data_IF_840190248010
#
_entry.id   IF_840190248010
#
_cell.length_a   1.000
_cell.length_b   1.000
_cell.length_c   1.000
_cell.angle_alpha   90.00
_cell.angle_beta   90.00
_cell.angle_gamma   90.00
#
_symmetry.space_group_name_H-M   'P 1'
#
loop_
_entity.id
_entity.type
_entity.pdbx_description
1 polymer ?
#
# COMPACT_ATOMS: atom_id res chain seq x y z
N UNK A 1 -85.73 -23.68 19.12
CA UNK A 1 -84.99 -23.69 17.53
C UNK A 1 -84.92 -23.11 16.17
N UNK A 2 -84.31 -23.23 15.68
CA UNK A 2 -83.52 -22.36 14.49
C UNK A 2 -81.82 -22.11 14.42
N UNK A 3 -80.90 -22.94 14.67
CA UNK A 3 -80.18 -22.72 12.96
C UNK A 3 -78.99 -21.89 12.82
N UNK A 4 -78.21 -22.54 13.25
CA UNK A 4 -76.77 -22.19 12.99
C UNK A 4 -76.83 -21.44 10.92
N UNK A 5 -75.57 -20.60 11.38
CA UNK A 5 -74.99 -20.00 9.79
C UNK A 5 -73.25 -19.80 10.70
N UNK A 6 -72.72 -20.91 10.44
CA UNK A 6 -71.25 -20.94 10.22
C UNK A 6 -70.38 -19.60 9.60
N UNK A 7 -69.72 -19.07 10.25
CA UNK A 7 -68.50 -18.09 9.16
C UNK A 7 -67.35 -18.36 9.96
N UNK A 8 -66.65 -19.69 8.84
CA UNK A 8 -65.81 -19.73 9.17
C UNK A 8 -64.60 -18.86 8.81
N UNK A 9 -63.65 -18.34 9.77
CA UNK A 9 -62.69 -16.99 9.55
C UNK A 9 -61.18 -17.67 9.72
N UNK A 10 -60.69 -18.28 8.22
CA UNK A 10 -59.61 -18.91 8.84
C UNK A 10 -58.32 -17.32 9.52
N UNK A 11 -57.46 -18.12 10.08
CA UNK A 11 -56.35 -17.94 10.62
C UNK A 11 -55.22 -17.92 9.32
N UNK A 12 -55.05 -16.38 9.71
CA UNK A 12 -53.34 -15.85 9.08
C UNK A 12 -52.93 -15.50 9.69
N UNK A 13 -51.80 -16.55 11.05
CA UNK A 13 -50.86 -16.32 12.07
C UNK A 13 -49.53 -16.18 11.01
N UNK A 14 -48.87 -14.75 10.60
CA UNK A 14 -47.91 -14.40 10.46
C UNK A 14 -47.17 -14.46 11.59
N UNK A 15 -45.99 -15.60 11.70
CA UNK A 15 -44.86 -15.93 12.32
C UNK A 15 -43.96 -15.11 11.72
N UNK A 16 -43.28 -13.76 12.16
CA UNK A 16 -42.37 -13.80 11.81
C UNK A 16 -41.13 -14.20 12.40
N UNK A 17 -40.81 -15.39 11.38
CA UNK A 17 -39.62 -15.90 11.49
C UNK A 17 -37.87 -14.81 11.84
N UNK A 18 -38.13 -14.06 13.01
CA UNK A 18 -36.49 -13.27 12.86
C UNK A 18 -35.45 -14.44 12.79
N UNK A 19 -35.03 -14.37 11.57
CA UNK A 19 -33.73 -15.09 11.85
C UNK A 19 -32.64 -14.16 13.15
N UNK A 20 -32.67 -14.07 14.03
CA UNK A 20 -31.34 -13.78 14.72
C UNK A 20 -30.16 -14.33 14.25
N UNK A 21 -29.59 -14.26 13.05
CA UNK A 21 -28.25 -14.23 12.76
C UNK A 21 -27.43 -13.82 13.60
N UNK A 22 -26.54 -14.74 14.42
CA UNK A 22 -25.66 -14.33 15.55
C UNK A 22 -24.43 -13.10 14.30
N UNK A 23 -24.93 -12.44 14.57
CA UNK A 23 -23.82 -11.23 14.21
C UNK A 23 -22.67 -11.60 15.04
N UNK A 24 -21.97 -12.67 15.02
CA UNK A 24 -20.69 -12.56 15.06
C UNK A 24 -19.44 -11.84 14.41
N UNK A 25 -20.00 -10.38 14.49
CA UNK A 25 -18.57 -9.64 14.53
C UNK A 25 -17.30 -10.04 15.30
N UNK A 26 -16.99 -10.86 14.79
CA UNK A 26 -15.55 -11.47 15.07
C UNK A 26 -14.72 -9.86 15.05
N UNK A 27 -15.17 -9.03 16.16
CA UNK A 27 -13.88 -7.77 16.04
C UNK A 27 -12.68 -8.33 15.61
N UNK A 28 -12.32 -8.43 14.34
CA UNK A 28 -10.90 -8.29 14.15
C UNK A 28 -10.30 -7.01 14.32
N UNK A 29 -9.40 -7.70 15.76
CA UNK A 29 -8.64 -6.05 16.37
C UNK A 29 -8.12 -5.76 15.03
N UNK A 30 -8.47 -4.31 14.61
CA UNK A 30 -7.63 -3.32 13.65
C UNK A 30 -6.42 -3.38 14.16
N UNK A 31 -5.07 -4.40 13.40
CA UNK A 31 -4.07 -4.39 13.32
C UNK A 31 -3.95 -2.13 13.90
N UNK A 32 -3.00 -1.84 14.23
CA UNK A 32 -2.96 -0.71 14.15
C UNK A 32 -1.74 -0.70 13.40
N UNK A 33 -2.10 0.57 12.17
CA UNK A 33 -1.30 0.92 11.13
C UNK A 33 -0.07 1.16 11.69
N UNK A 34 1.39 0.32 11.72
CA UNK A 34 2.23 1.29 11.74
C UNK A 34 3.19 1.99 10.84
N UNK A 35 3.36 3.08 11.03
CA UNK A 35 4.15 3.79 9.89
C UNK A 35 5.32 3.76 10.26
N UNK A 36 6.25 4.30 8.99
CA UNK A 36 7.40 3.68 8.79
C UNK A 36 7.93 5.06 8.16
N UNK A 37 9.02 6.07 8.78
CA UNK A 37 9.89 6.90 8.20
C UNK A 37 10.74 6.69 6.85
N UNK A 38 9.94 7.51 5.67
CA UNK A 38 10.44 7.34 4.39
C UNK A 38 11.35 8.68 4.28
N UNK A 39 12.41 8.37 3.36
CA UNK A 39 13.69 9.36 2.96
C UNK A 39 13.63 9.00 0.81
N UNK A 40 12.95 9.93 0.69
CA UNK A 40 13.58 10.45 -0.61
C UNK A 40 14.31 11.00 -1.37
N UNK A 41 15.29 10.45 -1.70
CA UNK A 41 16.82 10.70 -2.11
C UNK A 41 16.42 11.37 -3.72
N UNK A 42 17.30 12.36 -3.71
CA UNK A 42 17.99 13.06 -5.08
C UNK A 42 18.13 11.62 -6.09
N UNK A 43 17.57 11.45 -7.46
CA UNK A 43 17.87 10.47 -7.84
C UNK A 43 17.99 10.79 -9.66
N UNK A 44 18.43 11.80 -9.68
CA UNK A 44 18.21 13.03 -10.95
C UNK A 44 17.02 13.55 -11.49
N UNK A 45 16.76 12.51 -13.23
CA UNK A 45 15.92 13.33 -13.74
C UNK A 45 14.26 13.17 -13.44
N UNK A 46 14.77 12.03 -12.38
CA UNK A 46 12.77 11.78 -11.98
C UNK A 46 13.10 12.00 -10.61
N UNK A 47 12.26 12.23 -10.10
CA UNK A 47 12.22 12.58 -8.73
C UNK A 47 10.98 11.70 -7.68
N UNK A 48 11.02 11.14 -6.65
CA UNK A 48 9.68 10.79 -5.70
C UNK A 48 9.24 11.84 -5.23
N UNK A 49 7.68 12.21 -5.78
CA UNK A 49 6.87 13.24 -5.46
C UNK A 49 6.15 12.92 -3.99
N UNK A 50 5.90 11.40 -3.65
CA UNK A 50 5.38 11.16 -2.40
C UNK A 50 5.94 9.45 -2.16
N UNK A 51 6.04 9.48 -0.70
CA UNK A 51 6.22 7.88 -0.64
C UNK A 51 5.59 8.21 0.83
N UNK A 52 5.17 6.68 1.01
CA UNK A 52 4.66 6.25 2.69
C UNK A 52 4.70 4.86 2.67
N UNK A 53 5.41 4.42 3.70
CA UNK A 53 5.54 3.43 4.17
C UNK A 53 4.61 2.63 5.27
N UNK A 54 4.07 1.68 5.28
CA UNK A 54 3.17 1.47 6.60
C UNK A 54 3.15 -0.38 6.27
N UNK A 55 2.98 -0.90 7.72
CA UNK A 55 2.58 -2.18 8.00
C UNK A 55 1.21 -2.67 7.53
N UNK A 56 1.42 -3.83 7.06
CA UNK A 56 0.06 -4.59 6.73
C UNK A 56 0.12 -5.85 7.11
N UNK A 57 -0.92 -6.49 7.65
CA UNK A 57 -0.82 -7.82 7.97
C UNK A 57 0.82 -8.14 8.38
N UNK A 58 1.13 -8.98 8.07
CA UNK A 58 3.10 -9.69 8.55
C UNK A 58 3.74 -8.78 7.73
N UNK A 59 3.62 -7.89 6.68
CA UNK A 59 4.79 -7.48 5.82
C UNK A 59 4.78 -5.67 5.79
N UNK A 60 5.18 -5.13 4.67
CA UNK A 60 5.85 -3.38 5.03
C UNK A 60 5.39 -3.23 3.42
N UNK A 61 4.29 -2.52 3.71
CA UNK A 61 3.78 -1.87 1.95
C UNK A 61 4.79 -0.70 1.86
N UNK A 62 5.01 -0.43 0.85
CA UNK A 62 5.32 0.80 0.24
C UNK A 62 4.95 1.55 -1.34
N UNK A 63 4.34 2.35 -0.77
CA UNK A 63 3.84 3.00 -1.82
C UNK A 63 3.97 4.51 -2.35
N UNK A 64 3.75 5.23 -3.08
CA UNK A 64 3.93 6.45 -3.68
C UNK A 64 4.14 6.68 -5.11
N UNK A 65 4.64 7.71 -5.32
CA UNK A 65 4.46 8.81 -7.01
C UNK A 65 6.23 9.11 -7.34
N UNK A 66 6.16 8.77 -8.57
CA UNK A 66 7.14 9.56 -8.99
C UNK A 66 6.67 10.34 -10.19
N UNK A 67 7.61 11.88 -10.33
CA UNK A 67 7.65 13.03 -10.88
C UNK A 67 9.05 12.73 -12.29
N UNK A 68 8.17 13.13 -13.25
CA UNK A 68 8.95 13.09 -14.57
C UNK A 68 8.50 14.50 -14.86
N UNK A 69 9.43 15.18 -15.41
CA UNK A 69 9.29 16.79 -16.25
C UNK A 69 9.77 16.32 -17.59
N UNK A 70 10.45 15.14 -18.10
CA UNK A 70 11.03 15.57 -19.30
C UNK A 70 10.75 14.97 -20.11
N UNK A 71 10.71 15.51 -21.74
CA UNK A 71 9.93 14.72 -22.87
C UNK A 71 10.83 12.76 -23.14
N UNK A 72 12.28 13.06 -22.57
CA UNK A 72 12.91 11.78 -23.17
C UNK A 72 12.20 10.51 -22.15
N UNK A 73 12.54 9.78 -23.08
CA UNK A 73 11.92 8.49 -22.51
C UNK A 73 12.98 8.26 -21.01
N UNK A 74 12.87 7.62 -19.72
CA UNK A 74 13.70 7.30 -18.94
C UNK A 74 13.80 6.49 -18.51
N UNK A 75 14.36 5.27 -18.65
CA UNK A 75 14.61 4.01 -18.36
C UNK A 75 15.45 4.10 -16.80
N UNK A 76 14.54 2.86 -16.43
CA UNK A 76 15.60 2.93 -14.46
C UNK A 76 14.44 2.40 -14.10
N UNK A 77 14.96 2.37 -12.55
CA UNK A 77 14.09 1.43 -11.47
C UNK A 77 14.49 2.40 -10.13
N UNK A 78 13.20 2.41 -9.22
CA UNK A 78 13.45 2.43 -8.25
C UNK A 78 14.20 1.47 -7.11
N UNK A 79 15.36 2.43 -6.65
CA UNK A 79 16.43 1.32 -5.30
C UNK A 79 15.55 2.36 -4.32
N UNK A 80 15.19 0.88 -3.34
CA UNK A 80 14.45 0.62 -2.03
C UNK A 80 15.70 0.34 -1.16
N UNK A 81 15.77 0.84 0.03
CA UNK A 81 17.25 0.28 1.03
C UNK A 81 15.85 0.30 2.47
N UNK A 82 16.08 -0.61 3.45
CA UNK A 82 15.54 -0.17 4.33
C UNK A 82 16.65 -0.46 5.38
N UNK A 83 17.01 0.64 6.12
CA UNK A 83 17.80 0.69 7.55
C UNK A 83 17.54 0.57 8.66
N UNK A 84 18.13 -0.28 9.44
CA UNK A 84 17.60 -0.14 10.93
C UNK A 84 18.24 0.92 11.56
N UNK A 85 18.03 0.97 12.72
CA UNK A 85 18.66 2.58 13.79
C UNK A 85 20.22 2.16 14.17
N UNK A 86 21.06 1.23 13.81
CA UNK A 86 22.03 1.04 14.16
C UNK A 86 22.95 0.61 12.58
N UNK A 87 22.10 1.67 11.72
CA UNK A 87 22.84 1.74 10.26
C UNK A 87 22.54 0.35 9.25
N UNK A 88 22.71 -0.62 9.83
CA UNK A 88 22.68 -1.98 8.98
C UNK A 88 21.59 -2.22 8.20
N UNK A 89 21.99 -2.95 7.02
CA UNK A 89 20.70 -2.94 5.83
C UNK A 89 20.09 -4.19 6.18
N UNK A 90 19.07 -3.97 6.30
CA UNK A 90 17.84 -5.08 6.20
C UNK A 90 17.18 -5.45 5.33
N UNK A 91 16.81 -5.12 4.06
CA UNK A 91 16.21 -5.27 2.34
C UNK A 91 17.06 -4.12 1.90
N UNK A 92 16.96 -5.06 0.43
CA UNK A 92 17.35 -4.23 -0.42
C UNK A 92 16.51 -4.01 -2.25
N UNK A 93 15.81 -3.75 -2.94
CA UNK A 93 14.98 -3.68 -4.05
C UNK A 93 15.09 -2.78 -4.62
N UNK A 94 15.09 -3.71 -5.94
CA UNK A 94 14.73 -2.89 -7.49
C UNK A 94 13.38 -2.85 -7.86
N UNK A 95 12.85 -1.81 -8.07
CA UNK A 95 11.50 -1.47 -8.12
C UNK A 95 11.19 -0.85 -9.87
N UNK A 96 10.87 -1.51 -10.85
CA UNK A 96 10.58 -1.25 -11.70
C UNK A 96 9.15 -0.49 -11.83
N UNK A 97 9.24 0.92 -11.94
CA UNK A 97 7.66 1.45 -12.28
C UNK A 97 6.98 1.35 -13.61
N UNK A 98 6.55 1.21 -13.90
CA UNK A 98 5.39 1.00 -15.20
C UNK A 98 5.28 2.53 -16.09
N UNK A 99 5.11 2.79 -16.90
CA UNK A 99 5.26 3.70 -18.14
C UNK A 99 6.29 4.95 -17.65
N UNK A 100 7.50 4.57 -17.20
CA UNK A 100 8.43 5.72 -17.22
C UNK A 100 8.73 5.75 -18.61
N UNK A 101 8.99 4.84 -19.06
CA UNK A 101 9.27 4.95 -20.50
C UNK A 101 8.41 5.56 -21.54
N UNK A 102 7.54 5.86 -21.09
CA UNK A 102 6.20 6.46 -21.67
C UNK A 102 6.53 7.97 -22.89
N UNK A 103 6.76 8.14 -24.00
CA UNK A 103 6.74 9.06 -25.10
C UNK A 103 5.68 10.19 -24.68
N UNK A 104 5.04 10.15 -24.01
CA UNK A 104 4.26 10.86 -23.62
C UNK A 104 4.49 12.16 -22.92
N UNK A 105 4.27 13.34 -23.68
CA UNK A 105 5.28 14.92 -23.50
C UNK A 105 4.50 15.50 -22.28
N UNK A 106 5.21 16.35 -21.50
CA UNK A 106 4.95 17.51 -20.33
C UNK A 106 5.36 16.28 -19.05
N UNK A 107 4.33 17.16 -17.88
CA UNK A 107 4.66 16.52 -16.38
C UNK A 107 3.81 14.89 -16.43
N UNK A 108 4.35 13.97 -16.39
CA UNK A 108 4.18 12.94 -15.85
C UNK A 108 4.73 12.80 -14.91
N UNK A 109 3.45 12.33 -13.71
CA UNK A 109 3.32 11.38 -12.73
C UNK A 109 2.60 9.77 -12.70
N UNK A 110 3.99 8.77 -11.62
CA UNK A 110 3.47 7.59 -12.25
C UNK A 110 3.48 7.18 -10.53
N UNK A 111 2.47 6.10 -10.26
CA UNK A 111 2.12 5.23 -8.93
C UNK A 111 3.27 4.45 -8.91
N UNK A 112 4.12 3.97 -7.66
CA UNK A 112 4.42 2.87 -7.47
C UNK A 112 4.30 1.96 -6.18
N UNK A 113 3.98 0.75 -6.22
CA UNK A 113 3.79 -0.15 -5.07
C UNK A 113 4.50 -1.06 -4.97
N UNK A 114 4.96 -1.52 -3.96
CA UNK A 114 5.97 -2.85 -3.29
C UNK A 114 5.49 -3.50 -2.04
N UNK A 115 5.61 -4.77 -2.36
CA UNK A 115 5.12 -5.23 -0.89
C UNK A 115 6.54 -6.29 -0.06
N UNK A 116 6.69 -6.09 0.80
CA UNK A 116 7.85 -6.76 1.55
C UNK A 116 7.24 -7.89 2.38
N UNK A 117 7.74 -9.26 2.43
CA UNK A 117 7.35 -10.38 3.19
C UNK A 117 8.19 -9.56 4.41
N UNK A 118 8.32 -8.51 5.35
CA UNK A 118 9.26 -8.81 6.32
C UNK A 118 8.45 -7.46 6.99
N UNK A 119 8.79 -7.21 8.53
CA UNK A 119 8.57 -6.30 9.22
C UNK A 119 10.02 -5.78 9.89
N UNK A 120 10.04 -4.32 9.40
CA UNK A 120 10.97 -3.47 10.03
C UNK A 120 10.56 -3.36 11.42
N UNK A 121 12.50 -3.25 12.28
CA UNK A 121 11.96 -3.32 13.83
C UNK A 121 11.89 -1.63 13.98
N UNK A 122 11.91 -1.29 15.65
CA UNK A 122 11.28 0.51 15.88
C UNK A 122 12.83 1.13 15.35
N UNK A 123 11.95 2.24 14.83
CA UNK A 123 13.59 3.26 14.24
C UNK A 123 14.00 3.27 12.76
N UNK A 124 13.23 2.12 12.38
CA UNK A 124 14.04 1.66 11.22
C UNK A 124 13.32 2.65 9.97
N UNK A 125 14.25 3.31 8.67
CA UNK A 125 14.13 4.34 7.98
C UNK A 125 14.22 3.58 6.76
N UNK A 126 13.45 3.78 5.79
CA UNK A 126 13.18 3.31 4.09
C UNK A 126 13.55 4.73 3.50
N UNK A 127 14.51 4.09 3.30
CA UNK A 127 15.46 5.01 1.82
C UNK A 127 14.94 4.69 0.39
N UNK A 128 14.81 5.83 -0.48
CA UNK A 128 13.77 5.40 -1.87
C UNK A 128 15.05 6.43 -2.50
N UNK A 129 15.44 5.80 -3.50
CA UNK A 129 16.36 6.34 -4.94
C UNK A 129 15.89 6.10 -6.27
N UNK A 130 15.60 7.13 -7.30
CA UNK A 130 15.30 6.68 -8.88
C UNK A 130 16.73 6.97 -9.27
N UNK A 131 17.30 5.24 -10.15
CA UNK A 131 18.23 5.16 -10.42
C UNK A 131 18.10 4.91 -12.34
N UNK A 132 18.56 5.96 -12.73
CA UNK A 132 18.62 5.93 -14.09
C UNK A 132 19.82 5.21 -14.21
N UNK A 133 20.23 4.63 -15.74
CA UNK A 133 21.20 3.21 -16.21
C UNK A 133 22.34 3.96 -16.65
N UNK A 134 22.10 5.41 -16.60
CA UNK A 134 23.61 6.32 -16.56
C UNK A 134 23.94 7.20 -15.30
N UNK A 135 23.59 6.83 -14.51
CA UNK A 135 23.21 8.01 -13.18
C UNK A 135 24.56 7.37 -12.58
N UNK A 136 25.33 8.90 -12.28
CA UNK A 136 26.64 8.44 -11.35
C UNK A 136 26.35 7.62 -10.17
N UNK A 137 25.79 8.06 -9.64
CA UNK A 137 24.96 7.81 -7.93
C UNK A 137 25.12 5.94 -8.25
N UNK A 138 26.08 5.84 -7.29
CA UNK A 138 26.17 4.41 -7.10
C UNK A 138 25.08 3.73 -6.27
N UNK A 139 25.34 2.27 -5.54
CA UNK A 139 24.26 1.63 -4.90
C UNK A 139 23.57 2.33 -4.01
N UNK A 140 22.27 2.59 -4.02
CA UNK A 140 21.61 3.14 -2.47
C UNK A 140 21.94 2.26 -1.38
N UNK A 141 22.07 2.69 0.09
CA UNK A 141 22.89 2.58 0.90
C UNK A 141 22.90 3.11 2.29
N UNK A 142 22.61 2.35 3.47
CA UNK A 142 22.55 3.16 4.66
C UNK A 142 23.37 3.90 5.03
N UNK A 143 22.89 4.84 5.54
CA UNK A 143 24.24 5.47 6.24
C UNK A 143 24.89 5.07 7.10
N UNK A 144 26.13 5.51 7.47
CA UNK A 144 26.76 4.48 8.05
C UNK A 144 27.03 5.57 9.60
N UNK A 145 26.66 6.04 10.43
CA UNK A 145 26.64 6.79 11.93
C UNK A 145 28.10 6.49 12.07
#
# INVERSE_FOLDING_TARGET
MKKLRKLFIPLLALTLSACTAPSGLSSAKADAVREYPTLALPGGSVSISTARAYGQGEGLMISGRLKRLHELPMPGHMDLVICTPDGTRLAQEQIRVAGLSSKRRGLLELPFRTHLPLTPPAGAVIHLRYHAPTSPDGELDCPHS
#
